data_IF_916731599215
#
_entry.id   IF_916731599215
#
_cell.length_a   1.000
_cell.length_b   1.000
_cell.length_c   1.000
_cell.angle_alpha   90.00
_cell.angle_beta   90.00
_cell.angle_gamma   90.00
#
_symmetry.space_group_name_H-M   'P 1'
#
loop_
_entity.id
_entity.type
_entity.pdbx_description
1 polymer ?
#
# COMPACT_ATOMS: atom_id res chain seq x y z
N UNK A 1 11.93 -15.95 13.77
CA UNK A 1 10.62 -14.79 13.40
C UNK A 1 10.88 -14.24 11.92
N UNK A 2 9.96 -13.98 10.95
CA UNK A 2 9.91 -13.06 9.73
C UNK A 2 9.96 -11.80 10.01
N UNK A 3 10.83 -10.95 9.42
CA UNK A 3 11.17 -9.23 9.56
C UNK A 3 9.33 -8.63 8.98
N UNK A 4 8.65 -7.74 9.90
CA UNK A 4 7.61 -7.57 9.48
C UNK A 4 8.17 -5.85 8.45
N UNK A 5 6.75 -5.90 7.99
CA UNK A 5 7.01 -4.90 6.20
C UNK A 5 7.16 -3.82 7.44
N UNK A 6 6.88 -2.95 8.11
CA UNK A 6 7.62 -1.86 8.95
C UNK A 6 9.13 -1.73 9.18
N UNK A 7 9.63 -2.81 9.92
CA UNK A 7 11.30 -2.99 10.48
C UNK A 7 11.71 -3.23 8.61
N UNK A 8 10.91 -4.15 7.20
CA UNK A 8 11.92 -3.79 5.90
C UNK A 8 11.58 -2.74 5.51
N UNK A 9 10.55 -1.74 5.69
CA UNK A 9 10.60 -0.20 5.43
C UNK A 9 11.32 0.63 5.83
N UNK A 10 11.81 0.66 7.17
CA UNK A 10 12.81 1.03 7.82
C UNK A 10 14.06 0.97 7.61
N UNK A 11 14.21 -0.36 7.51
CA UNK A 11 16.05 -0.89 6.81
C UNK A 11 15.79 -0.13 5.26
N UNK A 12 15.23 -0.98 4.22
CA UNK A 12 15.22 -0.09 3.43
C UNK A 12 15.30 1.47 2.81
N UNK A 13 14.67 2.45 3.98
CA UNK A 13 14.65 3.93 3.63
C UNK A 13 16.11 3.68 3.94
N UNK A 14 17.18 3.56 5.15
CA UNK A 14 18.24 4.09 4.69
C UNK A 14 19.16 3.90 3.44
N UNK A 15 18.52 3.65 2.32
CA UNK A 15 19.30 3.42 1.18
C UNK A 15 18.86 3.89 0.71
N UNK A 16 17.42 3.83 0.52
CA UNK A 16 16.36 4.72 -0.85
C UNK A 16 16.36 5.91 -0.38
N UNK A 17 15.91 6.34 0.64
CA UNK A 17 15.91 7.85 0.91
C UNK A 17 17.22 8.73 0.07
N UNK A 18 18.46 8.18 0.57
CA UNK A 18 19.32 9.01 -0.21
C UNK A 18 19.78 8.97 -1.56
N UNK A 19 19.30 7.68 -2.22
CA UNK A 19 19.76 7.47 -3.50
C UNK A 19 18.33 8.18 -4.18
N UNK A 20 16.88 8.02 -3.79
CA UNK A 20 15.98 9.17 -4.27
C UNK A 20 16.79 10.46 -4.62
N UNK A 21 17.24 10.93 -3.34
CA UNK A 21 17.38 12.40 -3.16
C UNK A 21 17.94 13.08 -4.59
N UNK A 22 19.39 11.83 -4.76
CA UNK A 22 20.29 12.29 -5.19
C UNK A 22 19.79 11.90 -6.87
N UNK A 23 18.95 11.32 -7.02
CA UNK A 23 18.29 11.02 -8.35
C UNK A 23 17.09 12.23 -8.49
N UNK A 24 16.78 13.00 -7.29
CA UNK A 24 16.06 14.19 -7.69
C UNK A 24 16.55 15.49 -7.72
N UNK A 25 18.00 15.83 -7.02
CA UNK A 25 18.94 16.18 -7.37
C UNK A 25 19.72 16.81 -9.14
N UNK A 26 19.65 15.27 -9.64
CA UNK A 26 20.35 15.04 -11.07
C UNK A 26 19.14 15.44 -11.62
N UNK A 27 18.00 14.58 -11.80
CA UNK A 27 17.31 14.45 -12.68
C UNK A 27 15.72 16.02 -12.77
N UNK A 28 15.72 16.44 -11.49
CA UNK A 28 14.69 16.72 -11.01
C UNK A 28 13.62 16.31 -10.08
N UNK A 29 12.73 17.02 -9.67
CA UNK A 29 12.04 15.86 -8.48
C UNK A 29 10.90 14.98 -9.55
N UNK A 30 10.45 15.98 -10.33
CA UNK A 30 9.10 15.55 -10.84
C UNK A 30 9.67 13.81 -11.85
N UNK A 31 10.48 14.35 -12.37
CA UNK A 31 10.97 13.03 -13.20
C UNK A 31 11.76 11.64 -12.73
N UNK A 32 12.45 12.68 -11.51
CA UNK A 32 12.64 11.26 -10.77
C UNK A 32 11.73 10.54 -9.66
N UNK A 33 10.95 10.97 -9.12
CA UNK A 33 9.84 10.61 -8.55
C UNK A 33 8.53 9.81 -9.38
N UNK A 34 8.23 10.07 -10.64
CA UNK A 34 7.80 9.33 -11.94
C UNK A 34 8.90 7.30 -12.29
N UNK A 35 9.86 8.14 -11.92
CA UNK A 35 10.76 6.56 -12.40
C UNK A 35 10.88 5.85 -11.72
N UNK A 36 10.98 6.77 -10.11
CA UNK A 36 10.69 5.67 -8.85
C UNK A 36 9.26 4.71 -8.93
N UNK A 37 8.09 6.13 -9.21
CA UNK A 37 6.50 4.93 -8.88
C UNK A 37 6.69 4.15 -10.22
N UNK A 38 7.20 4.05 -11.35
CA UNK A 38 7.40 3.34 -12.06
C UNK A 38 7.50 2.10 -12.27
N UNK A 39 8.95 2.36 -11.21
CA UNK A 39 10.04 0.97 -11.00
C UNK A 39 9.51 -0.32 -10.21
N UNK A 40 9.01 1.16 -8.78
CA UNK A 40 8.34 0.20 -8.15
C UNK A 40 7.00 -0.27 -7.99
N UNK A 41 6.23 0.18 -8.89
CA UNK A 41 4.97 -0.13 -9.02
C UNK A 41 4.86 -0.92 -9.96
N UNK A 42 5.71 -1.34 -10.77
CA UNK A 42 5.25 -2.74 -11.61
C UNK A 42 6.10 -4.04 -10.55
N UNK A 43 7.30 -3.51 -9.60
CA UNK A 43 7.50 -4.85 -8.51
C UNK A 43 5.61 -5.09 -7.88
N UNK A 44 5.17 -3.89 -6.84
CA UNK A 44 4.59 -4.17 -5.93
C UNK A 44 3.12 -4.28 -6.46
N UNK A 45 2.79 -4.53 -7.83
CA UNK A 45 1.65 -5.03 -8.58
C UNK A 45 1.93 -6.85 -8.96
N UNK A 46 3.52 -6.97 -8.81
CA UNK A 46 3.10 -8.55 -9.13
C UNK A 46 3.27 -8.91 -7.35
N UNK A 47 3.48 -8.38 -6.44
CA UNK A 47 3.04 -8.88 -5.17
C UNK A 47 1.92 -9.27 -5.00
N UNK A 48 1.07 -8.20 -5.62
CA UNK A 48 -0.28 -8.24 -5.56
C UNK A 48 -0.69 -9.41 -6.01
N UNK A 49 -0.41 -9.50 -7.02
CA UNK A 49 -0.64 -10.73 -8.46
C UNK A 49 -0.30 -11.98 -7.50
N UNK A 50 0.78 -12.56 -7.11
CA UNK A 50 1.09 -13.48 -6.18
C UNK A 50 0.20 -13.89 -4.97
N UNK A 51 -0.03 -12.84 -4.37
CA UNK A 51 -0.86 -12.27 -3.00
C UNK A 51 -2.15 -13.21 -3.32
N UNK A 52 -3.28 -12.25 -4.24
CA UNK A 52 -4.35 -12.86 -4.60
C UNK A 52 -4.15 -14.34 -5.29
N UNK A 53 -3.13 -14.96 -6.39
CA UNK A 53 -3.38 -15.95 -6.80
C UNK A 53 -2.96 -16.85 -5.53
N UNK A 54 -2.47 -16.57 -4.82
CA UNK A 54 -2.06 -17.59 -3.29
C UNK A 54 -3.33 -17.54 -2.38
N UNK A 55 -4.41 -16.52 -2.46
CA UNK A 55 -5.92 -16.54 -1.40
C UNK A 55 -6.87 -17.55 -2.54
N UNK A 56 -6.89 -17.57 -3.48
CA UNK A 56 -7.60 -17.83 -4.89
C UNK A 56 -7.33 -18.82 -5.39
N UNK A 57 -6.49 -19.77 -5.00
CA UNK A 57 -6.00 -21.24 -5.31
C UNK A 57 -7.44 -22.39 -5.22
N UNK A 58 -8.18 -21.71 -4.75
CA UNK A 58 -9.61 -22.86 -4.91
C UNK A 58 -10.80 -22.04 -5.32
N UNK A 59 -11.77 -23.26 -6.76
CA UNK A 59 -12.24 -22.85 -6.90
C UNK A 59 -13.90 -21.99 -6.71
N UNK A 60 -13.95 -21.39 -5.22
CA UNK A 60 -14.93 -20.56 -4.77
C UNK A 60 -14.53 -19.16 -5.49
N UNK A 61 -15.57 -18.58 -5.75
CA UNK A 61 -15.29 -16.88 -5.33
C UNK A 61 -14.46 -16.36 -4.23
N UNK A 62 -13.77 -15.77 -4.95
CA UNK A 62 -12.80 -15.02 -4.64
C UNK A 62 -13.39 -14.07 -3.33
N UNK A 63 -13.24 -14.18 -2.03
CA UNK A 63 -13.79 -13.39 -0.43
C UNK A 63 -13.03 -11.89 -0.49
N UNK A 64 -12.89 -10.97 -1.28
CA UNK A 64 -12.51 -9.64 -1.24
C UNK A 64 -12.13 -8.86 0.30
N UNK A 65 -12.87 -9.10 1.10
CA UNK A 65 -13.04 -8.67 2.27
C UNK A 65 -12.23 -9.39 3.19
N UNK A 66 -12.13 -10.87 3.24
CA UNK A 66 -11.25 -11.42 3.92
C UNK A 66 -9.91 -11.53 2.99
N UNK A 67 -9.67 -11.37 1.87
CA UNK A 67 -8.33 -11.25 1.58
C UNK A 67 -7.73 -9.84 1.90
N UNK A 68 -8.43 -8.84 2.00
CA UNK A 68 -7.71 -7.71 1.99
C UNK A 68 -7.45 -7.52 3.42
N UNK A 69 -8.64 -8.19 4.16
CA UNK A 69 -8.21 -7.90 5.88
C UNK A 69 -7.17 -9.06 6.16
N UNK A 70 -6.75 -9.96 5.34
CA UNK A 70 -5.66 -10.54 5.95
C UNK A 70 -4.36 -10.07 5.39
N UNK A 71 -4.34 -9.38 4.02
CA UNK A 71 -3.27 -9.06 3.78
C UNK A 71 -2.79 -7.74 4.76
N UNK A 72 -3.55 -6.53 5.10
CA UNK A 72 -3.57 -5.65 5.99
C UNK A 72 -3.40 -6.05 7.30
N UNK A 73 -3.38 -6.95 7.93
CA UNK A 73 -2.93 -8.29 9.05
C UNK A 73 -1.51 -7.81 8.77
N UNK A 74 -0.38 -8.02 7.70
CA UNK A 74 0.34 -8.15 7.57
C UNK A 74 1.44 -6.93 7.37
N UNK A 75 0.39 -5.90 7.12
CA UNK A 75 1.64 -4.84 6.83
C UNK A 75 1.06 -3.58 8.74
N UNK A 76 0.37 -4.36 9.22
CA UNK A 76 -0.08 -3.89 10.69
C UNK A 76 0.49 -4.09 11.25
N UNK A 77 0.98 -5.03 11.35
CA UNK A 77 1.80 -6.65 12.61
C UNK A 77 3.50 -5.09 12.55
N UNK A 78 3.83 -5.43 14.14
CA UNK A 78 4.36 -5.01 15.24
C UNK A 78 4.34 -3.40 15.69
N UNK A 79 2.71 -3.31 15.63
CA UNK A 79 2.06 -2.31 16.07
C UNK A 79 2.07 -0.77 15.16
N UNK A 80 2.18 -1.57 13.61
CA UNK A 80 2.85 -0.35 12.73
C UNK A 80 1.67 0.44 12.02
N UNK A 81 0.12 -0.38 12.31
CA UNK A 81 -1.00 0.51 12.41
C UNK A 81 -2.38 0.14 13.35
N UNK A 82 -2.67 1.45 13.88
CA UNK A 82 -4.06 1.17 14.39
C UNK A 82 -5.12 1.88 13.31
N UNK A 83 -6.09 0.77 12.69
CA UNK A 83 -7.71 0.86 12.03
C UNK A 83 -8.25 0.42 12.55
N UNK A 84 -9.68 1.13 12.13
CA UNK A 84 -11.32 0.82 12.52
C UNK A 84 -12.04 0.41 10.93
N UNK A 85 -12.37 -1.07 10.85
CA UNK A 85 -13.09 -1.68 9.86
C UNK A 85 -14.59 -1.23 10.05
N UNK A 86 -14.89 -0.24 8.78
CA UNK A 86 -16.07 0.12 8.47
C UNK A 86 -16.83 -0.87 7.67
N UNK A 87 -16.53 -1.97 6.67
CA UNK A 87 -17.78 -2.23 5.75
C UNK A 87 -16.24 -3.72 5.38
N UNK A 88 -17.15 -4.95 5.66
CA UNK A 88 -16.28 -6.19 5.10
C UNK A 88 -17.10 -7.15 4.93
N UNK A 89 -17.57 -7.23 3.28
CA UNK A 89 -18.57 -8.36 2.54
C UNK A 89 -17.51 -8.87 1.62
N UNK A 90 -18.20 -9.61 0.86
CA UNK A 90 -17.38 -10.84 0.00
C UNK A 90 -16.95 -10.05 -1.41
N UNK A 91 -17.29 -8.39 -1.64
CA UNK A 91 -16.98 -7.36 -2.55
C UNK A 91 -16.35 -6.30 -1.91
N UNK A 92 -16.47 -6.21 -0.52
CA UNK A 92 -15.76 -4.92 0.10
C UNK A 92 -14.96 -4.76 1.05
N UNK A 93 -14.14 -4.53 0.97
CA UNK A 93 -13.60 -3.75 2.84
C UNK A 93 -13.15 -2.27 2.50
N UNK A 94 -14.00 -2.03 3.42
CA UNK A 94 -13.29 -0.45 3.80
C UNK A 94 -13.04 -0.42 5.34
N UNK A 95 -11.88 0.27 5.46
CA UNK A 95 -11.34 1.05 6.87
C UNK A 95 -10.29 2.39 6.57
N UNK A 96 -10.47 2.70 7.73
CA UNK A 96 -9.60 4.50 8.51
C UNK A 96 -9.27 3.97 8.89
N UNK A 97 -7.54 4.15 8.49
CA UNK A 97 -5.96 4.00 9.59
C UNK A 97 -5.95 5.35 10.07
N UNK A 98 -5.68 5.16 12.01
CA UNK A 98 -5.99 6.33 12.53
C UNK A 98 -4.84 6.82 13.33
N UNK A 99 -3.83 5.73 13.14
CA UNK A 99 -2.42 5.49 13.25
C UNK A 99 -1.70 5.28 12.06
N UNK A 100 -0.56 5.51 12.35
CA UNK A 100 0.48 4.94 11.07
C UNK A 100 2.01 4.90 11.47
N UNK A 101 2.59 4.25 11.82
CA UNK A 101 3.92 3.65 12.04
C UNK A 101 4.73 4.01 11.16
N UNK A 102 4.48 3.94 9.82
CA UNK A 102 5.70 4.49 8.72
C UNK A 102 5.24 5.90 8.64
N UNK A 103 4.27 6.63 8.47
CA UNK A 103 4.06 7.75 8.84
C UNK A 103 4.91 8.57 9.71
N UNK A 104 4.43 8.26 11.17
CA UNK A 104 5.58 9.02 12.44
C UNK A 104 7.36 8.44 11.67
N UNK A 105 7.48 7.46 11.28
CA UNK A 105 9.17 7.32 10.97
C UNK A 105 9.26 8.15 9.47
N UNK A 106 8.99 8.16 8.64
CA UNK A 106 9.61 9.15 7.49
C UNK A 106 9.04 10.62 8.18
N UNK A 107 8.45 11.23 8.83
CA UNK A 107 8.27 12.13 9.10
C UNK A 107 9.71 12.77 10.03
N UNK A 108 9.73 11.37 11.23
CA UNK A 108 10.54 11.54 11.74
C UNK A 108 12.34 11.60 11.30
N UNK A 109 12.35 11.17 10.00
CA UNK A 109 13.57 10.94 8.99
C UNK A 109 13.40 12.80 8.25
N UNK A 110 12.32 13.29 8.27
CA UNK A 110 12.73 14.26 7.72
C UNK A 110 12.41 14.36 5.61
N UNK A 111 11.28 13.12 5.43
CA UNK A 111 11.12 12.85 3.77
C UNK A 111 9.92 12.38 3.76
N UNK A 112 8.98 12.81 4.51
CA UNK A 112 7.60 12.27 4.25
C UNK A 112 6.96 12.35 2.94
N UNK A 113 7.25 12.99 2.27
CA UNK A 113 7.28 13.01 0.61
C UNK A 113 7.66 11.74 0.20
N UNK A 114 9.33 11.46 0.10
CA UNK A 114 9.72 10.01 -0.16
C UNK A 114 9.05 8.94 0.66
N UNK A 115 8.38 8.76 2.10
CA UNK A 115 7.49 8.09 2.84
C UNK A 115 6.31 7.64 1.94
N UNK A 116 5.76 9.11 1.24
CA UNK A 116 4.51 8.73 0.31
C UNK A 116 4.41 8.08 -0.86
N UNK A 117 5.81 8.52 -1.59
CA UNK A 117 6.36 7.51 -2.38
C UNK A 117 6.53 5.82 -2.28
N UNK A 118 7.61 5.49 -1.27
CA UNK A 118 7.72 4.77 -1.06
C UNK A 118 6.85 3.89 -0.32
N UNK A 119 5.57 3.62 0.15
CA UNK A 119 4.83 3.89 1.03
C UNK A 119 4.33 3.38 0.22
N UNK A 120 2.85 4.48 0.52
CA UNK A 120 1.68 5.04 0.09
C UNK A 120 1.24 4.78 -1.36
N UNK A 121 1.97 5.24 -2.10
CA UNK A 121 1.53 5.31 -3.16
C UNK A 121 1.79 3.56 -3.89
N UNK A 122 2.54 2.62 -2.96
CA UNK A 122 2.56 1.32 -3.66
C UNK A 122 1.05 0.21 -3.38
N UNK A 123 0.30 1.48 -2.78
CA UNK A 123 -1.04 0.39 -2.20
C UNK A 123 -2.16 0.39 -3.49
N UNK A 124 -1.89 1.12 -4.55
CA UNK A 124 -2.41 1.34 -5.80
C UNK A 124 -2.04 0.29 -6.56
N UNK A 125 -0.98 -0.16 -6.38
CA UNK A 125 0.01 -0.78 -7.54
C UNK A 125 -0.48 -2.70 -6.89
N UNK A 126 -0.37 -2.29 -5.77
CA UNK A 126 -0.38 -3.86 -5.06
C UNK A 126 -2.01 -4.11 -5.60
N UNK A 127 -3.07 -2.87 -5.49
CA UNK A 127 -4.95 -3.21 -5.67
C UNK A 127 -4.85 -3.51 -6.91
N UNK A 128 -4.12 -2.87 -7.98
CA UNK A 128 -4.28 -3.47 -9.41
C UNK A 128 -3.71 -4.80 -9.65
N UNK A 129 -2.75 -5.34 -9.11
CA UNK A 129 -2.76 -7.01 -8.83
C UNK A 129 -3.40 -7.78 -8.61
N UNK A 130 -4.41 -7.32 -7.99
CA UNK A 130 -5.67 -8.25 -7.55
C UNK A 130 -6.55 -8.92 -8.62
N UNK A 131 -6.76 -7.88 -9.35
CA UNK A 131 -7.32 -8.15 -10.83
C UNK A 131 -8.48 -6.51 -11.27
N UNK A 132 -8.20 -6.59 -12.47
CA UNK A 132 -8.98 -5.56 -13.05
C UNK A 132 -10.64 -4.99 -12.40
N UNK A 133 -10.97 -6.48 -12.03
CA UNK A 133 -12.33 -5.58 -11.23
C UNK A 133 -12.48 -4.84 -9.70
N UNK A 134 -10.98 -4.93 -9.23
CA UNK A 134 -10.88 -4.65 -8.03
C UNK A 134 -10.36 -3.30 -8.17
N UNK A 135 -11.11 -2.49 -7.56
CA UNK A 135 -10.55 -0.83 -7.25
C UNK A 135 -10.07 -0.41 -5.82
N UNK A 136 -9.20 0.35 -5.42
CA UNK A 136 -8.83 0.79 -4.29
C UNK A 136 -8.96 2.19 -4.47
N UNK A 137 -10.14 2.29 -3.58
CA UNK A 137 -10.14 4.04 -3.38
C UNK A 137 -9.55 5.06 -2.53
N UNK A 138 -8.58 5.80 -1.93
CA UNK A 138 -8.19 6.72 -1.59
C UNK A 138 -7.43 7.93 -1.18
N UNK A 139 -8.50 8.68 -1.02
CA UNK A 139 -8.09 10.30 -1.17
C UNK A 139 -7.20 11.04 -0.04
N UNK A 140 -6.59 10.68 1.12
CA UNK A 140 -6.00 11.01 1.99
C UNK A 140 -5.28 9.84 2.86
N UNK A 141 -4.20 10.53 3.01
CA UNK A 141 -3.03 10.04 4.12
C UNK A 141 -2.59 10.78 5.23
N UNK A 142 -2.63 10.00 6.49
CA UNK A 142 -1.60 10.63 7.29
C UNK A 142 -0.19 10.90 6.80
N UNK A 143 0.60 10.18 6.39
CA UNK A 143 1.45 10.67 5.53
C UNK A 143 1.70 12.21 5.06
N UNK A 144 0.74 12.65 4.29
CA UNK A 144 0.36 13.85 3.64
C UNK A 144 -0.08 14.79 4.60
N UNK A 145 -0.71 14.10 6.06
CA UNK A 145 -0.71 15.42 6.77
C UNK A 145 -2.43 15.66 7.38
N UNK A 146 -3.32 14.31 6.28
CA UNK A 146 -4.24 14.04 6.83
C UNK A 146 -4.80 13.54 8.40
N UNK A 147 -5.98 13.77 9.28
CA UNK A 147 -5.98 12.69 10.31
C UNK A 147 -6.34 11.30 10.36
N UNK A 148 -6.77 10.69 9.00
CA UNK A 148 -6.78 9.05 8.22
C UNK A 148 -6.14 9.28 7.63
N UNK A 149 -6.07 7.60 6.85
CA UNK A 149 -6.38 7.44 5.48
C UNK A 149 -7.43 6.55 5.82
N UNK A 150 -8.45 6.96 4.42
CA UNK A 150 -9.61 6.52 4.03
C UNK A 150 -9.64 4.51 2.60
N UNK A 151 -9.31 3.89 3.48
CA UNK A 151 -9.11 2.86 2.46
C UNK A 151 -10.28 2.04 2.09
N UNK A 152 -10.59 1.95 0.59
CA UNK A 152 -12.02 1.45 0.57
C UNK A 152 -11.88 0.35 -0.95
N UNK A 153 -11.52 -0.63 -0.73
CA UNK A 153 -11.63 -1.28 -2.04
C UNK A 153 -13.13 -1.99 -2.07
N UNK A 154 -13.37 -2.09 -3.68
CA UNK A 154 -14.52 -2.39 -3.76
C UNK A 154 -14.37 -3.54 -5.41
N UNK A 155 -15.01 -4.89 -5.04
CA UNK A 155 -15.45 -5.08 -6.54
C UNK A 155 -16.17 -4.92 -7.38
N UNK A 156 -15.96 -4.18 -8.82
CA UNK A 156 -16.90 -3.57 -9.85
C UNK A 156 -17.93 -4.87 -10.40
N UNK A 157 -19.38 -4.79 -10.07
CA UNK A 157 -19.98 -5.61 -10.42
C UNK A 157 -20.19 -6.20 -12.00
N UNK A 158 -19.38 -5.47 -12.52
CA UNK A 158 -19.31 -5.83 -14.21
C UNK A 158 -18.31 -6.75 -14.71
N UNK A 159 -17.90 -7.69 -14.30
CA UNK A 159 -16.86 -9.02 -14.84
C UNK A 159 -17.80 -10.16 -15.38
N UNK A 160 -18.95 -10.19 -15.63
CA UNK A 160 -19.76 -10.99 -16.68
C UNK A 160 -20.08 -10.98 -17.04
N UNK A 161 -19.77 -10.40 -18.30
CA UNK A 161 -19.98 -10.67 -19.88
C UNK A 161 -19.67 -11.73 -20.34
#
# INVERSE_FOLDING_TARGET
MSVSVIEQAKIQAQVLVPLVRALQAELGEARANALVRKALGDLYRGFGEEFWKAKNNTKNESDLGKAVASAFRTYARDDALAYDVIEQTQDSFAFDVTRCAYAEFYKALGAPELGFLLVCSADFATAEGFGPDIKLTRTQTIMQGADHCNFRYRRDAGGSQ
#
